data_IF_643738684132
#
_entry.id   IF_643738684132
#
_cell.length_a   1.000
_cell.length_b   1.000
_cell.length_c   1.000
_cell.angle_alpha   90.00
_cell.angle_beta   90.00
_cell.angle_gamma   90.00
#
_symmetry.space_group_name_H-M   'P 1'
#
loop_
_entity.id
_entity.type
_entity.pdbx_description
1 polymer ?
#
# COMPACT_ATOMS: atom_id res chain seq x y z
N UNK A 1 15.73 -13.95 5.91
CA UNK A 1 14.90 -14.88 7.28
C UNK A 1 14.23 -13.60 7.62
N UNK A 2 12.49 -13.96 7.51
CA UNK A 2 11.20 -13.04 7.71
C UNK A 2 11.43 -13.57 9.25
N UNK A 3 11.47 -12.56 10.04
CA UNK A 3 11.32 -12.65 11.59
C UNK A 3 9.22 -12.58 11.30
N UNK A 4 8.80 -13.48 11.58
CA UNK A 4 7.22 -13.59 11.84
C UNK A 4 6.86 -12.37 12.75
N UNK A 5 6.41 -11.12 12.56
CA UNK A 5 6.04 -10.15 13.59
C UNK A 5 4.56 -9.98 13.59
N UNK A 6 3.73 -10.28 14.71
CA UNK A 6 2.62 -10.48 15.05
C UNK A 6 1.71 -9.62 14.41
N UNK A 7 0.90 -9.40 13.25
CA UNK A 7 0.48 -8.40 12.85
C UNK A 7 -0.15 -7.27 13.86
N UNK A 8 -0.79 -7.95 14.89
CA UNK A 8 -1.69 -6.74 15.99
C UNK A 8 -0.19 -5.84 16.38
N UNK A 9 0.99 -5.88 16.25
CA UNK A 9 2.20 -5.45 16.56
C UNK A 9 1.56 -3.77 15.70
N UNK A 10 1.27 -3.60 14.58
CA UNK A 10 1.13 -2.91 13.88
C UNK A 10 -0.17 -2.06 14.12
N UNK A 11 -0.78 -2.19 15.12
CA UNK A 11 -2.50 -1.97 15.47
C UNK A 11 -2.26 -0.87 15.94
N UNK A 12 -2.58 0.86 16.40
CA UNK A 12 -3.93 0.91 15.16
C UNK A 12 -3.41 1.60 13.94
N UNK A 13 -3.48 1.01 12.73
CA UNK A 13 -3.24 1.72 11.39
C UNK A 13 -3.93 2.67 11.20
N UNK A 14 -3.61 3.78 10.59
CA UNK A 14 -4.43 4.78 10.04
C UNK A 14 -5.04 4.53 8.71
N UNK A 15 -6.32 4.98 8.55
CA UNK A 15 -6.75 4.56 7.25
C UNK A 15 -6.09 4.36 6.30
N UNK A 16 -4.93 5.31 5.75
CA UNK A 16 -4.20 5.30 4.76
C UNK A 16 -2.96 4.26 4.26
N UNK A 17 -2.87 3.53 5.88
CA UNK A 17 -2.30 2.45 6.06
C UNK A 17 -2.27 1.54 5.38
N UNK A 18 -3.77 0.98 6.31
CA UNK A 18 -5.01 0.14 5.69
C UNK A 18 -4.82 -0.04 4.50
N UNK A 19 -5.77 1.11 3.59
CA UNK A 19 -5.75 0.65 2.23
C UNK A 19 -4.95 0.65 1.35
N UNK A 20 -3.92 1.16 1.67
CA UNK A 20 -2.46 1.15 0.61
C UNK A 20 -2.12 -0.54 1.24
N UNK A 21 -1.94 -1.05 2.45
CA UNK A 21 -1.30 -2.43 2.48
C UNK A 21 -2.70 -3.33 2.06
N UNK A 22 -4.37 -3.18 1.85
CA UNK A 22 -5.19 -3.72 1.45
C UNK A 22 -5.05 -3.94 -0.02
N UNK A 23 -4.51 -2.32 -0.98
CA UNK A 23 -4.87 -2.19 -2.30
C UNK A 23 -3.46 -2.87 -2.54
N UNK A 24 -2.33 -3.37 -2.34
CA UNK A 24 -1.32 -4.06 -2.25
C UNK A 24 -1.56 -5.98 -2.24
N UNK A 25 -2.54 -6.23 -1.60
CA UNK A 25 -2.50 -7.47 -1.35
C UNK A 25 -2.63 -8.20 -2.19
N UNK A 26 -3.17 -8.07 -3.29
CA UNK A 26 -3.89 -8.84 -4.28
C UNK A 26 -2.75 -8.76 -5.44
N UNK A 27 -1.76 -7.74 -5.91
CA UNK A 27 -0.82 -7.48 -6.60
C UNK A 27 0.10 -6.38 -6.40
N UNK A 28 1.49 -6.48 -6.94
CA UNK A 28 1.98 -5.26 -6.69
C UNK A 28 1.31 -4.04 -8.10
N UNK A 29 1.47 -2.69 -7.53
CA UNK A 29 0.90 -2.31 -8.10
C UNK A 29 1.77 -0.45 -8.16
N UNK A 30 1.49 0.38 -9.05
CA UNK A 30 2.01 1.52 -9.25
C UNK A 30 1.51 2.27 -8.26
N UNK A 31 2.09 3.37 -8.04
CA UNK A 31 1.47 4.66 -7.21
C UNK A 31 -0.06 5.14 -7.41
N UNK A 32 0.00 5.38 -8.54
CA UNK A 32 -0.92 6.07 -9.06
C UNK A 32 -2.25 4.65 -9.08
N UNK A 33 -2.11 3.80 -9.39
CA UNK A 33 -2.68 2.63 -9.16
C UNK A 33 -2.94 2.29 -7.89
N UNK A 34 -2.26 2.13 -6.85
CA UNK A 34 -2.59 2.59 -5.64
C UNK A 34 -3.84 3.74 -5.03
N UNK A 35 -3.11 4.78 -5.55
CA UNK A 35 -4.43 6.28 -4.89
C UNK A 35 -5.52 6.04 -5.74
N UNK A 36 -5.94 5.27 -7.25
CA UNK A 36 -7.01 5.26 -7.69
C UNK A 36 -7.97 3.97 -7.26
N UNK A 37 -7.39 2.94 -6.74
CA UNK A 37 -7.90 2.01 -6.02
C UNK A 37 -8.83 2.25 -4.51
N UNK A 38 -7.45 2.97 -4.18
CA UNK A 38 -8.38 3.41 -2.63
C UNK A 38 -9.70 4.14 -3.13
N UNK A 39 -9.36 5.20 -3.36
CA UNK A 39 -10.79 6.05 -3.94
C UNK A 39 -11.73 5.80 -4.64
N UNK A 40 -11.68 4.16 -5.39
CA UNK A 40 -12.88 3.40 -6.24
C UNK A 40 -13.39 2.47 -4.74
N UNK A 41 -12.48 2.32 -4.27
CA UNK A 41 -13.10 1.09 -3.03
C UNK A 41 -14.05 2.00 -1.53
N UNK A 42 -13.34 3.26 -1.52
CA UNK A 42 -13.65 4.17 -0.54
C UNK A 42 -14.90 5.33 -1.15
N UNK A 43 -15.21 4.60 -2.11
CA UNK A 43 -16.47 5.19 -2.91
C UNK A 43 -16.12 7.33 -3.11
N UNK A 44 -14.42 7.69 -2.71
CA UNK A 44 -14.07 9.19 -2.23
C UNK A 44 -13.69 9.28 -1.43
N UNK A 45 -14.09 8.57 -0.22
CA UNK A 45 -14.43 9.08 1.39
C UNK A 45 -12.58 8.86 1.49
N UNK A 46 -11.73 8.18 1.12
CA UNK A 46 -10.72 8.56 1.29
C UNK A 46 -9.72 8.64 -0.17
N UNK A 47 -9.02 9.97 -0.16
CA UNK A 47 -8.09 10.49 -1.10
C UNK A 47 -7.07 10.64 -0.56
N UNK A 48 -5.87 9.90 -1.37
CA UNK A 48 -4.47 9.62 -1.07
C UNK A 48 -3.56 10.45 -2.20
N UNK A 49 -3.53 11.84 -1.64
CA UNK A 49 -2.51 12.61 -2.52
C UNK A 49 -0.91 12.07 -2.45
N UNK A 50 -0.55 12.54 -2.94
CA UNK A 50 0.89 12.00 -3.67
C UNK A 50 2.05 12.24 -1.92
N UNK A 51 1.75 13.17 -1.87
CA UNK A 51 3.21 13.10 -0.26
C UNK A 51 1.94 12.16 0.67
N UNK A 52 1.06 12.01 0.88
CA UNK A 52 0.59 10.81 1.44
C UNK A 52 0.65 9.57 0.98
N UNK A 53 0.26 9.34 -0.14
CA UNK A 53 0.74 8.30 -0.39
C UNK A 53 2.54 7.74 -0.40
N UNK A 54 3.15 8.21 -0.80
CA UNK A 54 4.71 8.43 -0.75
C UNK A 54 5.02 8.31 0.80
N UNK A 55 4.45 9.22 1.41
CA UNK A 55 5.29 9.12 2.97
C UNK A 55 4.78 7.59 3.41
N UNK A 56 3.79 7.50 3.42
CA UNK A 56 2.75 6.08 3.86
C UNK A 56 3.61 4.65 3.34
N UNK A 57 3.96 4.65 1.95
CA UNK A 57 5.01 3.78 1.32
C UNK A 57 6.24 3.94 1.65
N UNK A 58 6.81 4.60 2.08
CA UNK A 58 8.37 4.85 2.85
C UNK A 58 8.14 4.45 4.72
N UNK A 59 7.29 5.04 4.95
CA UNK A 59 6.85 3.98 6.35
C UNK A 59 6.78 2.45 6.48
N UNK A 60 6.19 2.21 5.47
CA UNK A 60 5.74 0.85 5.36
C UNK A 60 7.26 0.01 4.91
N UNK A 61 7.83 0.60 3.75
CA UNK A 61 9.15 -0.02 3.76
C UNK A 61 9.70 -0.07 4.66
N UNK A 62 9.91 0.95 5.22
CA UNK A 62 11.09 0.61 6.75
C UNK A 62 10.58 -0.02 8.17
N UNK A 63 9.54 0.09 7.91
CA UNK A 63 8.85 -1.34 8.90
C UNK A 63 8.81 -2.75 8.11
N UNK A 64 9.52 -2.68 6.94
CA UNK A 64 9.39 -4.33 6.05
C UNK A 64 8.20 -5.11 5.25
N UNK A 65 7.23 -3.93 5.89
CA UNK A 65 5.68 -4.63 5.17
C UNK A 65 5.39 -4.61 3.70
N UNK A 66 5.98 -3.76 2.84
CA UNK A 66 6.27 -3.18 1.59
C UNK A 66 7.62 -3.55 0.95
N UNK A 67 8.00 -3.70 -0.64
CA UNK A 67 8.75 -3.32 -0.74
C UNK A 67 8.75 -2.79 -2.73
N UNK A 68 9.75 -1.99 -2.75
CA UNK A 68 10.02 -1.90 -4.43
C UNK A 68 9.89 -3.30 -5.19
N UNK A 69 9.25 -3.09 -6.48
CA UNK A 69 9.74 -4.36 -7.49
C UNK A 69 10.10 -3.79 -8.48
N UNK A 70 10.62 -3.92 -9.41
CA UNK A 70 11.06 -3.53 -10.85
C UNK A 70 9.59 -3.26 -11.61
N UNK A 71 9.73 -2.24 -12.38
CA UNK A 71 8.51 -2.09 -13.87
C UNK A 71 8.40 -2.65 -14.30
N UNK A 72 8.66 -4.02 -14.78
CA UNK A 72 8.83 -5.00 -15.37
C UNK A 72 7.88 -6.30 -15.04
N UNK A 73 7.99 -5.96 -13.71
CA UNK A 73 7.29 -7.25 -12.70
C UNK A 73 6.02 -6.55 -12.28
N UNK A 74 5.27 -5.63 -13.04
CA UNK A 74 4.23 -5.31 -12.99
C UNK A 74 3.26 -5.22 -14.19
N UNK A 75 3.33 -6.45 -14.72
CA UNK A 75 2.92 -7.12 -15.91
C UNK A 75 1.45 -7.32 -16.01
N UNK A 76 0.40 -6.30 -16.83
CA UNK A 76 -0.83 -6.51 -17.17
C UNK A 76 -1.60 -7.42 -17.10
N UNK A 77 -2.69 -7.55 -16.66
CA UNK A 77 -4.18 -7.66 -16.75
C UNK A 77 -5.37 -7.40 -15.87
N UNK A 78 -5.93 -6.45 -16.48
CA UNK A 78 -7.63 -5.99 -16.45
C UNK A 78 -7.80 -4.79 -17.55
#
# INVERSE_FOLDING_TARGET
MTTSQSPRSFLPLTPAVFHVLLSLSDAARHGYGISKDVERRTLGEVKLGPGTLYGTLGRLATSGLVHEVPADSVDQTA
#
